data_IF_044423009008
#
_entry.id   IF_044423009008
#
_cell.length_a   1.000
_cell.length_b   1.000
_cell.length_c   1.000
_cell.angle_alpha   90.00
_cell.angle_beta   90.00
_cell.angle_gamma   90.00
#
_symmetry.space_group_name_H-M   'P 1'
#
loop_
_entity.id
_entity.type
_entity.pdbx_description
1 polymer ?
#
# COMPACT_ATOMS: atom_id res chain seq x y z
N UNK A 1 -30.90 23.23 16.64
CA UNK A 1 -31.34 23.27 18.10
C UNK A 1 -30.06 23.74 18.65
N UNK A 2 -30.27 25.20 19.06
CA UNK A 2 -29.68 26.27 19.99
C UNK A 2 -28.89 25.82 21.67
N UNK A 3 -27.63 25.88 21.60
CA UNK A 3 -27.27 26.11 23.06
C UNK A 3 -26.21 26.54 23.05
N UNK A 4 -26.18 28.27 23.75
CA UNK A 4 -25.02 28.59 24.41
C UNK A 4 -25.12 28.50 26.05
N UNK A 5 -24.10 28.56 26.45
CA UNK A 5 -23.58 28.87 27.69
C UNK A 5 -22.52 28.49 28.09
N UNK A 6 -21.85 29.88 28.53
CA UNK A 6 -20.27 29.60 28.68
C UNK A 6 -19.88 29.78 30.32
N UNK A 7 -19.32 29.42 30.82
CA UNK A 7 -18.70 29.43 32.32
C UNK A 7 -17.41 29.47 31.92
N UNK A 8 -16.46 30.62 32.61
CA UNK A 8 -15.01 30.30 32.79
C UNK A 8 -14.20 29.43 33.36
N UNK A 9 -13.12 28.81 32.98
CA UNK A 9 -12.39 28.25 33.76
C UNK A 9 -11.01 28.67 33.47
N UNK A 10 -10.82 28.95 34.91
CA UNK A 10 -9.47 29.60 35.50
C UNK A 10 -8.08 28.71 34.99
N UNK A 11 -7.15 29.53 34.14
CA UNK A 11 -5.97 28.58 34.07
C UNK A 11 -4.97 29.24 34.91
N UNK A 12 -4.81 27.94 35.17
CA UNK A 12 -3.23 27.53 36.01
C UNK A 12 -2.09 27.60 35.34
N UNK A 13 -1.00 27.69 35.38
CA UNK A 13 0.13 27.19 34.45
C UNK A 13 0.97 26.22 35.27
N UNK A 14 0.45 25.32 34.79
CA UNK A 14 1.89 23.99 35.04
C UNK A 14 2.82 24.29 33.94
N UNK A 15 3.85 24.42 34.20
CA UNK A 15 4.99 24.36 33.82
C UNK A 15 5.35 22.83 33.47
N UNK A 16 5.33 22.05 32.68
CA UNK A 16 5.72 20.43 31.93
C UNK A 16 6.72 20.85 31.58
N UNK A 17 8.15 21.62 31.94
CA UNK A 17 9.58 21.02 31.15
C UNK A 17 9.41 19.28 30.96
N UNK A 18 9.17 19.12 29.50
CA UNK A 18 9.21 17.98 28.96
C UNK A 18 10.57 17.93 28.08
N UNK A 19 11.28 17.87 28.24
CA UNK A 19 12.74 17.62 27.22
C UNK A 19 12.27 17.01 25.68
N UNK A 20 12.81 18.48 24.70
CA UNK A 20 13.08 17.64 23.34
C UNK A 20 14.01 16.54 23.62
N UNK A 21 13.94 15.58 23.27
CA UNK A 21 14.95 14.59 23.34
C UNK A 21 14.53 13.84 21.88
N UNK A 22 15.43 14.54 21.23
CA UNK A 22 15.63 14.41 19.32
C UNK A 22 16.96 13.24 19.15
N UNK A 23 15.49 11.92 19.40
CA UNK A 23 16.21 10.92 19.39
C UNK A 23 16.03 10.87 17.02
N UNK A 24 17.07 11.57 17.13
CA UNK A 24 18.00 11.59 15.83
C UNK A 24 17.71 9.62 14.80
N UNK A 25 16.81 9.53 14.13
CA UNK A 25 16.47 8.64 13.59
C UNK A 25 17.73 8.07 12.87
N UNK A 26 18.18 6.58 13.10
CA UNK A 26 18.92 6.48 12.72
C UNK A 26 18.66 6.07 10.74
N UNK A 27 19.60 6.99 10.07
CA UNK A 27 19.76 6.38 9.30
C UNK A 27 20.07 4.90 8.48
N UNK A 28 18.76 4.60 8.62
CA UNK A 28 19.27 2.88 7.62
C UNK A 28 19.92 3.54 6.47
N UNK A 29 20.79 3.27 5.96
CA UNK A 29 21.35 3.45 4.79
C UNK A 29 20.63 2.22 3.96
N UNK A 30 20.24 2.92 2.93
CA UNK A 30 19.34 1.93 1.62
C UNK A 30 20.49 0.67 1.23
N UNK A 31 19.93 -0.22 1.72
CA UNK A 31 20.64 -1.39 1.63
C UNK A 31 20.80 -1.55 0.00
N UNK A 32 21.66 -1.22 -0.55
CA UNK A 32 22.36 -1.42 -2.02
C UNK A 32 21.65 -2.66 -2.73
N UNK A 33 20.21 -2.80 -3.25
CA UNK A 33 19.90 -4.11 -3.37
C UNK A 33 20.23 -4.99 -4.74
N UNK A 34 20.85 -4.82 -5.21
CA UNK A 34 20.82 -5.46 -6.36
C UNK A 34 21.45 -6.94 -6.61
N UNK A 35 22.01 -7.44 -5.39
CA UNK A 35 22.12 -8.79 -5.13
C UNK A 35 21.38 -9.42 -4.16
N UNK A 36 20.35 -8.61 -3.21
CA UNK A 36 20.27 -9.19 -1.75
C UNK A 36 18.91 -9.82 -2.02
N UNK A 37 19.13 -10.96 -1.65
CA UNK A 37 17.78 -11.81 -1.76
C UNK A 37 17.04 -11.68 0.01
N UNK A 38 15.80 -11.35 -0.07
CA UNK A 38 15.44 -11.76 1.38
C UNK A 38 14.56 -12.88 0.93
N UNK A 39 14.19 -13.54 2.35
CA UNK A 39 13.67 -14.36 2.28
C UNK A 39 13.28 -15.46 1.01
N UNK A 40 14.69 -15.87 0.89
CA UNK A 40 15.03 -16.52 -0.46
C UNK A 40 14.69 -15.62 -2.10
N UNK A 41 13.81 -14.60 -2.13
CA UNK A 41 13.32 -14.20 -2.79
C UNK A 41 13.99 -12.79 -3.51
N UNK A 42 14.85 -13.42 -4.67
CA UNK A 42 15.68 -11.95 -5.58
C UNK A 42 15.14 -10.44 -5.65
N UNK A 43 15.97 -10.03 -5.42
CA UNK A 43 15.43 -8.00 -5.79
C UNK A 43 14.37 -8.14 -6.88
N UNK A 44 15.56 -8.96 -8.31
CA UNK A 44 14.83 -8.55 -9.25
C UNK A 44 13.63 -9.03 -9.25
N UNK A 45 12.86 -10.43 -9.03
CA UNK A 45 11.89 -10.78 -8.50
C UNK A 45 10.88 -10.13 -7.92
N UNK A 46 11.46 -9.29 -6.94
CA UNK A 46 10.23 -7.84 -6.53
C UNK A 46 10.07 -6.92 -7.54
N UNK A 47 11.10 -6.58 -7.98
CA UNK A 47 11.16 -5.48 -8.39
C UNK A 47 10.01 -5.76 -10.00
N UNK A 48 10.24 -6.50 -10.55
CA UNK A 48 8.89 -7.35 -11.51
C UNK A 48 7.46 -7.28 -10.78
N UNK A 49 7.32 -7.68 -9.96
CA UNK A 49 5.78 -7.44 -8.99
C UNK A 49 5.34 -6.44 -8.68
N UNK A 50 6.65 -5.51 -8.30
CA UNK A 50 6.05 -4.04 -7.97
C UNK A 50 6.13 -3.43 -9.02
N UNK A 51 6.64 -3.37 -10.15
CA UNK A 51 6.36 -3.15 -11.76
C UNK A 51 5.16 -2.74 -12.25
N UNK A 52 4.69 -4.72 -11.69
CA UNK A 52 3.31 -5.17 -12.28
C UNK A 52 2.09 -4.52 -11.08
N UNK A 53 2.70 -3.81 -9.86
CA UNK A 53 1.22 -2.97 -9.02
C UNK A 53 1.41 -1.87 -9.66
N UNK A 54 2.81 -0.88 -10.03
CA UNK A 54 2.54 0.26 -10.67
C UNK A 54 1.64 0.59 -12.16
N UNK A 55 1.73 -0.82 -12.91
CA UNK A 55 0.95 -1.15 -14.40
C UNK A 55 -0.50 -1.00 -13.62
N UNK A 56 -0.54 -1.06 -12.72
CA UNK A 56 -2.00 -1.44 -12.40
C UNK A 56 -3.26 -1.32 -12.86
N UNK A 57 -3.41 -0.08 -12.33
CA UNK A 57 -4.47 1.31 -12.47
C UNK A 57 -4.20 1.52 -14.28
N UNK A 58 -3.56 1.81 -14.90
CA UNK A 58 -3.73 1.53 -16.67
C UNK A 58 -3.78 0.45 -16.95
N UNK A 59 -3.93 -0.48 -16.58
CA UNK A 59 -4.45 -1.87 -17.43
C UNK A 59 -5.57 -1.89 -16.93
N UNK A 60 -6.40 -1.50 -15.76
CA UNK A 60 -7.62 -2.52 -14.96
C UNK A 60 -8.58 -0.91 -15.63
N UNK A 61 -7.76 0.40 -15.84
CA UNK A 61 -9.03 1.29 -15.46
C UNK A 61 -8.06 2.31 -16.38
N UNK A 62 -7.57 3.40 -16.21
CA UNK A 62 -7.46 4.05 -17.29
C UNK A 62 -5.51 4.59 -16.86
N UNK A 63 -4.87 5.06 -18.23
CA UNK A 63 -3.56 5.37 -18.33
C UNK A 63 -3.63 6.82 -16.97
N UNK A 64 -5.01 7.36 -17.39
CA UNK A 64 -4.74 8.52 -16.42
C UNK A 64 -5.11 8.49 -15.10
N UNK A 65 -5.14 7.43 -14.04
CA UNK A 65 -5.72 7.71 -12.68
C UNK A 65 -5.40 8.12 -11.87
N UNK A 66 -6.63 9.35 -11.34
CA UNK A 66 -6.39 10.37 -10.16
C UNK A 66 -5.28 9.40 -9.02
N UNK A 67 -6.36 8.58 -8.42
CA UNK A 67 -5.22 7.80 -7.39
C UNK A 67 -4.77 6.58 -8.28
N UNK A 68 -2.98 6.47 -8.27
CA UNK A 68 -3.06 5.37 -9.01
C UNK A 68 -2.07 4.38 -7.95
N UNK A 69 -3.23 4.28 -6.63
CA UNK A 69 -2.83 3.03 -6.13
C UNK A 69 -2.83 1.69 -6.26
N UNK A 70 -1.69 0.80 -6.66
CA UNK A 70 -2.07 -0.47 -7.60
C UNK A 70 -1.62 -1.60 -6.30
N UNK A 71 -1.99 -2.77 -6.43
CA UNK A 71 -1.90 -3.85 -5.26
C UNK A 71 -1.74 -5.02 -5.96
N UNK A 72 -1.14 -6.15 -6.10
CA UNK A 72 -0.71 -7.08 -6.49
C UNK A 72 -0.42 -8.37 -5.55
N UNK A 73 -0.92 -9.68 -5.45
CA UNK A 73 -1.07 -10.54 -4.39
C UNK A 73 -0.42 -11.83 -5.30
N UNK A 74 0.69 -12.19 -4.73
CA UNK A 74 1.58 -13.58 -5.59
C UNK A 74 1.34 -14.14 -4.57
N UNK A 75 1.90 -15.99 -5.34
CA UNK A 75 2.45 -16.90 -4.91
C UNK A 75 3.74 -17.10 -5.11
N UNK A 76 4.39 -16.60 -4.19
CA UNK A 76 5.86 -16.94 -4.53
C UNK A 76 6.55 -18.72 -4.77
N UNK A 77 5.76 -19.58 -3.97
CA UNK A 77 5.99 -20.59 -3.53
C UNK A 77 5.20 -21.44 -5.49
N UNK A 78 4.63 -20.70 -6.13
CA UNK A 78 4.05 -21.64 -7.26
C UNK A 78 4.74 -21.06 -8.43
N UNK A 79 5.49 -22.39 -8.69
CA UNK A 79 6.65 -22.36 -9.77
C UNK A 79 5.97 -22.45 -11.58
N UNK A 80 4.86 -22.69 -11.52
CA UNK A 80 4.09 -23.52 -12.86
C UNK A 80 3.52 -22.37 -13.92
N UNK A 81 4.01 -20.87 -13.24
CA UNK A 81 4.44 -19.72 -14.84
C UNK A 81 5.77 -19.33 -13.98
N UNK A 82 6.96 -20.11 -13.89
CA UNK A 82 8.50 -19.71 -14.17
C UNK A 82 8.47 -19.70 -12.75
N UNK A 83 10.28 -18.69 -12.76
CA UNK A 83 10.75 -18.71 -11.19
C UNK A 83 10.31 -17.53 -10.35
N UNK A 84 9.49 -16.81 -10.70
CA UNK A 84 9.03 -15.55 -10.81
C UNK A 84 7.88 -15.80 -9.77
N UNK A 85 7.32 -16.58 -9.63
CA UNK A 85 5.97 -17.09 -9.10
C UNK A 85 4.90 -16.58 -9.37
N UNK A 86 3.38 -16.56 -8.90
CA UNK A 86 2.10 -16.86 -9.39
C UNK A 86 1.45 -15.86 -8.97
N UNK A 87 0.89 -14.80 -10.12
CA UNK A 87 -0.10 -13.51 -9.81
C UNK A 87 -1.28 -14.48 -9.44
N UNK A 88 -1.86 -14.26 -7.85
CA UNK A 88 -3.29 -14.57 -7.57
C UNK A 88 -4.39 -13.52 -7.48
N UNK A 89 -4.07 -12.35 -7.30
CA UNK A 89 -5.24 -11.45 -7.55
C UNK A 89 -4.49 -10.25 -8.10
N UNK A 90 -4.87 -9.37 -8.47
CA UNK A 90 -4.33 -7.59 -8.50
C UNK A 90 -6.12 -6.55 -8.35
N UNK A 91 -5.73 -5.69 -7.54
CA UNK A 91 -6.62 -4.56 -6.98
C UNK A 91 -6.01 -3.46 -7.33
N UNK A 92 -6.86 -2.11 -7.31
CA UNK A 92 -6.40 -1.17 -7.57
C UNK A 92 -7.45 0.26 -7.06
N UNK A 93 -6.63 1.20 -6.15
CA UNK A 93 -8.12 2.14 -5.61
C UNK A 93 -9.10 2.26 -6.72
N UNK A 94 -10.22 1.88 -5.99
CA UNK A 94 -11.76 2.17 -6.74
C UNK A 94 -12.61 3.06 -5.90
N UNK A 95 -12.34 3.63 -4.85
CA UNK A 95 -12.99 4.16 -3.85
C UNK A 95 -14.21 5.50 -4.21
N UNK A 96 -13.93 6.13 -5.61
CA UNK A 96 -14.60 7.16 -6.54
C UNK A 96 -15.24 6.71 -7.19
N UNK A 97 -14.70 5.12 -7.65
CA UNK A 97 -15.30 4.65 -9.13
C UNK A 97 -16.91 3.67 -8.56
N UNK A 98 -16.59 3.15 -7.00
CA UNK A 98 -17.66 2.23 -6.70
C UNK A 98 -18.54 3.03 -5.68
N UNK A 99 -18.04 3.94 -5.36
CA UNK A 99 -18.63 4.83 -4.19
C UNK A 99 -18.35 4.16 -2.54
N UNK A 100 -17.34 3.60 -2.54
CA UNK A 100 -16.76 2.47 -1.52
C UNK A 100 -15.75 3.54 -0.75
N UNK A 101 -15.81 4.10 0.30
CA UNK A 101 -14.21 4.89 0.88
C UNK A 101 -13.64 4.15 1.12
N UNK A 102 -13.38 3.05 1.49
CA UNK A 102 -12.40 1.95 2.09
C UNK A 102 -11.66 1.20 1.03
N UNK A 103 -12.51 1.14 -0.12
CA UNK A 103 -11.74 0.56 -1.33
C UNK A 103 -10.58 0.91 -2.16
N UNK A 104 -9.53 0.74 -1.32
CA UNK A 104 -8.15 1.12 -1.85
C UNK A 104 -7.43 0.09 -2.00
N UNK A 105 -6.37 0.08 -3.03
CA UNK A 105 -5.86 -1.19 -3.88
C UNK A 105 -5.90 -2.29 -3.01
N UNK A 106 -5.13 -1.95 -1.90
CA UNK A 106 -4.88 -3.26 -0.93
C UNK A 106 -6.37 -4.50 -0.79
N UNK A 107 -7.47 -3.30 -0.20
CA UNK A 107 -8.37 -4.17 0.27
C UNK A 107 -9.04 -4.56 -1.11
N UNK A 108 -8.94 -3.47 -2.26
CA UNK A 108 -9.72 -4.56 -3.64
C UNK A 108 -9.05 -5.76 -3.32
N UNK A 109 -7.68 -5.94 -3.21
CA UNK A 109 -7.02 -6.99 -4.08
C UNK A 109 -7.25 -7.90 -2.91
N UNK A 110 -7.56 -7.81 -1.53
CA UNK A 110 -7.61 -8.66 -0.50
C UNK A 110 -9.11 -9.25 -0.74
N UNK A 111 -10.18 -8.63 -1.04
CA UNK A 111 -11.65 -9.03 -1.77
C UNK A 111 -11.45 -9.93 -2.75
N UNK A 112 -10.80 -9.53 -3.92
CA UNK A 112 -10.86 -10.41 -5.27
C UNK A 112 -9.74 -11.51 -4.84
N UNK A 113 -8.89 -11.47 -4.30
CA UNK A 113 -8.34 -12.93 -3.85
C UNK A 113 -9.26 -13.74 -3.42
N UNK A 114 -10.12 -13.22 -2.36
CA UNK A 114 -10.81 -13.94 -1.67
C UNK A 114 -11.48 -14.73 -2.51
N UNK A 115 -12.34 -13.87 -3.44
CA UNK A 115 -13.67 -14.52 -4.54
C UNK A 115 -12.90 -15.31 -5.69
N UNK A 116 -12.11 -14.73 -5.82
CA UNK A 116 -10.64 -15.84 -6.84
C UNK A 116 -10.30 -17.31 -6.19
N UNK A 117 -9.85 -17.46 -4.95
CA UNK A 117 -9.32 -18.60 -3.91
C UNK A 117 -10.32 -19.97 -4.12
N UNK A 118 -11.72 -18.78 -3.69
CA UNK A 118 -13.43 -19.55 -3.50
C UNK A 118 -14.24 -20.23 -4.55
N UNK A 119 -14.05 -19.29 -5.73
CA UNK A 119 -14.73 -19.68 -6.70
C UNK A 119 -14.68 -21.41 -6.86
N UNK A 120 -15.87 -21.86 -6.89
CA UNK A 120 -16.54 -23.26 -7.39
C UNK A 120 -15.59 -23.49 -8.86
N UNK A 121 -15.61 -22.66 -9.58
CA UNK A 121 -15.94 -22.91 -10.64
C UNK A 121 -13.95 -22.51 -11.32
N UNK A 122 -13.32 -22.25 -10.11
CA UNK A 122 -11.71 -21.34 -10.42
C UNK A 122 -11.07 -22.71 -10.17
N UNK A 123 -9.84 -22.30 -10.68
CA UNK A 123 -8.89 -23.47 -10.13
C UNK A 123 -7.98 -23.65 -9.04
N UNK A 124 -8.68 -23.08 -7.77
CA UNK A 124 -8.34 -22.75 -6.79
C UNK A 124 -9.24 -23.54 -5.95
N UNK A 125 -10.96 -23.50 -5.84
CA UNK A 125 -11.85 -24.26 -5.33
C UNK A 125 -11.52 -24.30 -3.91
N UNK A 126 -11.15 -23.33 -3.21
CA UNK A 126 -11.03 -23.54 -1.88
C UNK A 126 -12.17 -23.30 -0.84
N UNK A 127 -12.06 -24.02 0.37
CA UNK A 127 -13.31 -23.46 1.20
C UNK A 127 -12.75 -21.91 1.92
N UNK A 128 -14.12 -21.88 2.55
CA UNK A 128 -13.67 -20.58 3.24
C UNK A 128 -12.50 -20.62 4.06
N UNK A 129 -12.22 -21.49 4.79
CA UNK A 129 -11.24 -22.18 5.83
C UNK A 129 -9.48 -22.17 5.19
N UNK A 130 -9.57 -23.03 4.24
CA UNK A 130 -8.65 -22.97 3.00
C UNK A 130 -8.23 -21.70 2.42
N UNK A 131 -8.66 -21.23 2.67
CA UNK A 131 -8.48 -19.56 1.13
C UNK A 131 -8.08 -18.69 2.82
N UNK A 132 -8.24 -18.90 3.94
CA UNK A 132 -8.05 -17.87 4.71
C UNK A 132 -6.45 -19.02 5.35
N UNK A 133 -6.23 -19.96 5.65
CA UNK A 133 -4.56 -20.71 5.39
C UNK A 133 -3.86 -20.42 4.46
N UNK A 134 -4.01 -19.97 2.80
CA UNK A 134 -3.71 -19.49 2.09
C UNK A 134 -2.78 -18.53 2.43
N UNK A 135 -3.87 -17.15 2.78
CA UNK A 135 -2.93 -15.96 2.36
C UNK A 135 -1.66 -15.84 3.56
N UNK A 136 -1.23 -16.86 4.21
CA UNK A 136 0.08 -17.02 4.93
C UNK A 136 1.29 -17.35 3.79
N UNK A 137 0.78 -17.79 3.38
CA UNK A 137 2.10 -18.29 1.58
C UNK A 137 1.90 -16.85 0.77
N UNK A 138 1.20 -16.00 0.94
CA UNK A 138 1.00 -14.76 -0.10
C UNK A 138 1.99 -13.83 0.05
N UNK A 139 2.59 -13.10 -1.04
CA UNK A 139 2.90 -11.60 -0.61
C UNK A 139 2.28 -10.94 -1.25
N UNK A 140 2.12 -9.71 -0.98
CA UNK A 140 1.43 -8.69 -1.36
C UNK A 140 2.91 -7.49 -1.41
N UNK A 141 2.09 -6.80 -2.58
CA UNK A 141 2.87 -5.81 -3.51
C UNK A 141 2.60 -4.69 -3.24
N UNK A 142 2.15 -3.27 -2.58
CA UNK A 142 1.60 -2.14 -3.17
C UNK A 142 2.44 -0.89 -3.61
N UNK A 143 2.09 0.01 -4.51
CA UNK A 143 3.14 0.66 -5.08
C UNK A 143 3.42 1.88 -4.19
N UNK A 144 2.57 2.04 -3.09
CA UNK A 144 2.37 3.36 -2.20
C UNK A 144 2.54 2.52 -0.56
N UNK A 145 3.30 3.05 0.24
CA UNK A 145 2.84 2.68 1.76
C UNK A 145 1.25 2.40 2.36
N UNK A 146 0.84 1.35 2.80
CA UNK A 146 -0.36 1.33 3.27
C UNK A 146 -0.57 2.06 3.96
N UNK A 147 -1.73 3.04 4.10
CA UNK A 147 -2.51 3.52 5.14
C UNK A 147 -2.62 2.92 6.10
N UNK A 148 -3.22 3.14 7.67
CA UNK A 148 -3.19 2.46 8.93
C UNK A 148 -4.62 1.10 8.49
N UNK A 149 -5.50 1.66 8.03
CA UNK A 149 -6.43 0.61 7.87
C UNK A 149 -5.99 -0.16 6.55
N UNK A 150 -5.10 -0.47 5.41
CA UNK A 150 -4.81 -1.43 4.89
C UNK A 150 -3.49 -1.90 5.37
N UNK A 151 -3.01 -1.49 6.21
CA UNK A 151 -1.87 -1.83 6.92
C UNK A 151 -2.75 -2.99 8.11
N UNK A 152 -3.43 -2.64 9.03
CA UNK A 152 -4.15 -3.29 9.55
C UNK A 152 -4.67 -4.37 8.84
N UNK A 153 -5.34 -4.23 7.57
CA UNK A 153 -6.30 -5.31 6.95
C UNK A 153 -5.19 -6.09 6.83
N UNK A 154 -3.90 -5.80 6.46
CA UNK A 154 -2.72 -6.49 5.66
C UNK A 154 -2.68 -7.50 6.55
N UNK A 155 -1.96 -7.14 7.82
CA UNK A 155 -1.47 -7.67 9.36
C UNK A 155 -2.45 -8.58 9.84
N UNK A 156 -4.13 -8.66 9.55
CA UNK A 156 -5.19 -9.48 9.51
C UNK A 156 -4.87 -10.57 9.05
N UNK A 157 -4.97 -10.36 7.64
CA UNK A 157 -5.27 -11.28 6.83
C UNK A 157 -4.04 -11.87 6.98
N UNK A 158 -2.84 -11.98 7.26
CA UNK A 158 -1.78 -13.38 7.81
C UNK A 158 -0.61 -13.37 7.15
N UNK A 159 -0.74 -12.51 5.75
CA UNK A 159 0.31 -12.31 4.60
C UNK A 159 1.78 -13.06 5.29
N UNK A 160 1.97 -13.40 4.17
CA UNK A 160 3.94 -14.11 4.35
C UNK A 160 4.56 -13.14 4.60
N UNK A 161 4.53 -11.74 3.75
CA UNK A 161 4.78 -10.44 2.96
C UNK A 161 3.85 -9.43 2.49
N UNK A 162 4.63 -8.82 3.44
CA UNK A 162 3.93 -6.84 2.72
C UNK A 162 5.38 -6.48 2.48
N UNK A 163 5.44 -5.95 1.06
CA UNK A 163 5.81 -5.01 -0.09
C UNK A 163 5.43 -4.05 -0.41
N UNK A 164 6.14 -2.45 0.01
CA UNK A 164 5.57 -1.45 -0.58
C UNK A 164 6.55 -1.00 -1.25
N UNK A 165 6.05 0.25 -1.98
CA UNK A 165 7.14 1.09 -3.16
C UNK A 165 7.58 2.47 -2.39
N UNK A 166 6.55 3.74 -2.79
CA UNK A 166 6.69 4.97 -2.18
C UNK A 166 6.44 5.11 -0.37
N UNK A 167 7.17 5.54 0.39
CA UNK A 167 6.36 5.87 1.47
C UNK A 167 5.49 6.97 2.15
N UNK A 168 4.70 6.58 3.06
CA UNK A 168 3.89 7.28 3.77
C UNK A 168 4.19 8.55 4.22
N UNK A 169 5.17 9.05 4.27
CA UNK A 169 6.08 10.30 4.48
C UNK A 169 6.04 11.17 3.17
N UNK A 170 6.28 10.23 1.75
CA UNK A 170 6.45 10.77 0.91
C UNK A 170 5.12 10.97 0.12
N UNK A 171 4.47 10.20 0.21
CA UNK A 171 2.61 10.49 -0.03
C UNK A 171 2.19 11.39 0.72
N UNK A 172 2.21 11.55 1.41
CA UNK A 172 2.06 13.04 2.32
C UNK A 172 2.81 14.21 1.59
N UNK A 173 4.15 14.02 1.51
CA UNK A 173 4.89 15.39 0.93
C UNK A 173 4.57 15.67 -0.54
N UNK A 174 3.77 14.54 -1.76
CA UNK A 174 3.36 14.70 -2.51
C UNK A 174 1.86 15.21 -2.69
N UNK A 175 1.46 15.77 -1.51
CA UNK A 175 -0.24 16.34 -1.34
C UNK A 175 -1.21 15.38 -0.81
N UNK A 176 -0.92 13.98 -1.02
CA UNK A 176 -1.59 12.90 -0.49
C UNK A 176 -2.60 12.75 1.53
N UNK A 177 -3.57 12.99 1.12
CA UNK A 177 -4.08 12.85 2.37
C UNK A 177 -4.22 11.24 3.42
N UNK A 178 -3.56 11.44 4.61
CA UNK A 178 -2.86 10.19 5.20
C UNK A 178 -3.08 10.76 6.59
N UNK A 179 -3.34 9.46 7.16
CA UNK A 179 -3.24 8.84 8.95
C UNK A 179 -1.96 8.62 8.97
N UNK A 180 -1.33 9.57 9.68
CA UNK A 180 0.41 9.33 9.99
C UNK A 180 0.43 8.62 11.13
N UNK A 181 0.71 7.15 10.56
CA UNK A 181 0.64 6.26 11.02
C UNK A 181 1.28 5.06 10.18
N UNK A 182 2.69 4.90 10.35
CA UNK A 182 3.46 3.71 9.13
C UNK A 182 3.10 2.51 9.49
N UNK A 183 3.43 1.99 8.40
CA UNK A 183 2.55 0.67 8.50
C UNK A 183 4.32 -0.49 9.41
N UNK A 184 5.27 0.29 9.89
CA UNK A 184 5.55 -0.21 10.86
C UNK A 184 5.61 -0.15 12.15
N UNK A 185 4.87 1.15 12.49
CA UNK A 185 3.96 1.02 13.69
C UNK A 185 3.21 0.69 13.84
N UNK A 186 2.00 0.11 12.70
CA UNK A 186 0.92 -0.53 12.86
C UNK A 186 1.09 -2.00 13.17
N UNK A 187 2.08 -3.03 12.52
CA UNK A 187 2.59 -4.18 12.62
C UNK A 187 3.48 -4.41 13.70
N UNK A 188 4.01 -3.51 14.66
CA UNK A 188 4.20 -3.56 16.23
C UNK A 188 3.52 -3.44 16.76
N UNK A 189 2.30 -3.26 16.78
CA UNK A 189 1.29 -3.28 17.94
C UNK A 189 0.49 -3.85 17.75
N UNK A 190 0.73 -5.26 16.82
CA UNK A 190 -0.21 -6.43 16.56
C UNK A 190 0.91 -7.90 17.29
N UNK A 191 1.48 -7.61 17.76
CA UNK A 191 2.05 -8.85 18.72
C UNK A 191 1.28 -10.16 19.14
N UNK A 192 -0.37 -10.01 19.55
CA UNK A 192 -1.19 -11.23 19.82
C UNK A 192 -1.62 -11.86 18.64
N UNK A 193 -0.86 -11.38 17.32
CA UNK A 193 -1.49 -12.07 16.18
C UNK A 193 -0.26 -13.52 15.92
N UNK A 194 -1.34 -14.81 15.69
CA UNK A 194 0.08 -15.84 15.58
C UNK A 194 0.58 -15.90 14.40
N UNK A 195 0.34 -15.07 13.71
CA UNK A 195 0.94 -14.90 11.86
C UNK A 195 2.10 -13.86 11.95
N UNK A 196 2.93 -14.29 11.32
CA UNK A 196 4.46 -13.37 11.68
C UNK A 196 4.80 -13.11 10.11
N UNK A 197 4.30 -11.74 9.65
CA UNK A 197 4.61 -11.09 8.61
C UNK A 197 5.80 -10.41 8.47
N UNK A 198 6.42 -10.46 7.10
CA UNK A 198 7.97 -9.85 7.08
C UNK A 198 7.45 -8.32 6.07
N UNK A 199 7.76 -7.28 6.62
CA UNK A 199 7.85 -6.16 6.32
C UNK A 199 8.93 -5.55 5.42
N UNK A 200 8.67 -5.23 4.24
CA UNK A 200 9.65 -4.87 3.84
C UNK A 200 9.35 -3.47 2.56
N UNK A 201 10.37 -2.46 2.62
CA UNK A 201 10.30 -1.45 1.68
C UNK A 201 10.84 -0.13 2.16
N UNK A 202 10.99 0.80 1.44
CA UNK A 202 10.44 0.97 0.15
C UNK A 202 11.06 0.21 -0.48
N UNK A 203 11.00 0.00 -1.82
CA UNK A 203 11.52 -0.39 -2.97
C UNK A 203 11.04 0.01 -4.02
N UNK A 204 12.13 0.09 -4.67
CA UNK A 204 11.75 1.13 -6.63
C UNK A 204 11.25 2.13 -6.30
N UNK A 205 11.50 3.11 -5.28
CA UNK A 205 11.17 4.54 -5.38
C UNK A 205 11.18 5.81 -6.32
N UNK A 206 12.21 5.28 -6.50
CA UNK A 206 12.51 6.14 -7.57
C UNK A 206 11.80 5.96 -9.29
N UNK A 207 10.77 4.72 -9.11
CA UNK A 207 9.83 4.53 -9.93
C UNK A 207 8.61 4.65 -9.18
N UNK A 208 7.97 4.45 -8.02
CA UNK A 208 6.95 4.86 -7.37
C UNK A 208 6.48 6.08 -6.91
N UNK A 209 7.32 7.03 -6.69
CA UNK A 209 7.39 8.15 -5.71
C UNK A 209 6.58 9.41 -7.14
N UNK A 210 6.75 8.81 -8.74
CA UNK A 210 6.56 9.87 -9.76
C UNK A 210 4.94 9.53 -9.82
N UNK A 211 4.20 8.19 -9.89
CA UNK A 211 2.89 8.29 -9.22
C UNK A 211 2.37 8.96 -8.48
N UNK A 212 2.69 9.23 -7.93
CA UNK A 212 2.08 10.02 -6.55
C UNK A 212 2.04 11.45 -6.81
N UNK A 213 3.08 12.23 -7.50
CA UNK A 213 3.82 13.47 -7.60
C UNK A 213 2.59 14.03 -9.16
N UNK A 214 2.23 13.38 -9.91
CA UNK A 214 1.90 13.88 -10.96
C UNK A 214 0.55 14.71 -11.24
N UNK A 215 -0.81 14.49 -10.00
CA UNK A 215 -1.71 15.09 -9.76
C UNK A 215 -1.64 16.26 -9.11
N UNK A 216 -0.64 16.20 -8.01
CA UNK A 216 -0.33 17.87 -7.13
C UNK A 216 0.79 18.30 -7.13
N UNK A 217 1.32 17.75 -7.94
CA UNK A 217 2.80 18.77 -8.08
C UNK A 217 2.95 19.20 -10.22
N UNK A 218 2.48 20.77 -10.16
CA UNK A 218 2.30 20.66 -11.18
C UNK A 218 3.49 20.75 -12.27
N UNK A 219 4.70 20.62 -11.88
CA UNK A 219 6.19 20.75 -12.63
C UNK A 219 6.08 19.11 -13.26
N UNK A 220 5.51 18.08 -11.97
CA UNK A 220 5.39 16.72 -12.60
C UNK A 220 4.61 16.65 -14.01
N UNK A 221 5.49 15.50 -14.97
CA UNK A 221 5.06 14.90 -16.14
C UNK A 221 3.60 14.01 -15.73
N UNK A 222 2.36 14.32 -16.46
CA UNK A 222 1.57 13.58 -16.92
C UNK A 222 2.00 11.77 -16.79
N UNK A 223 1.00 11.18 -16.81
CA UNK A 223 1.54 9.77 -17.16
C UNK A 223 1.29 9.83 -19.04
N UNK A 224 1.91 8.57 -19.69
CA UNK A 224 1.56 8.31 -21.00
C UNK A 224 0.42 8.63 -21.33
N UNK A 225 0.03 8.93 -22.42
CA UNK A 225 -1.39 9.21 -23.03
C UNK A 225 -2.22 10.39 -22.19
N UNK A 226 -1.68 10.79 -21.32
CA UNK A 226 -2.76 12.08 -20.55
C UNK A 226 -2.32 13.12 -21.10
N UNK A 227 -2.65 14.47 -20.69
CA UNK A 227 -2.39 15.86 -20.27
C UNK A 227 -3.07 16.93 -18.81
N UNK A 228 -2.18 17.44 -18.79
CA UNK A 228 -2.81 18.45 -17.90
C UNK A 228 -3.96 19.40 -18.29
N UNK A 229 -5.06 18.90 -17.80
CA UNK A 229 -6.38 19.87 -17.76
C UNK A 229 -6.31 21.24 -17.19
N UNK A 230 -7.33 22.26 -17.65
CA UNK A 230 -7.60 22.94 -17.04
C UNK A 230 -7.52 23.45 -15.19
N UNK A 231 -8.04 22.38 -14.82
CA UNK A 231 -8.33 22.45 -13.21
C UNK A 231 -6.52 22.08 -12.61
N UNK A 232 -5.59 21.46 -13.40
CA UNK A 232 -4.10 21.48 -12.93
C UNK A 232 -4.01 19.83 -13.26
N UNK A 233 -5.18 19.22 -12.81
CA UNK A 233 -5.10 17.95 -12.93
C UNK A 233 -4.85 16.65 -14.22
N UNK A 234 -4.32 15.94 -14.02
CA UNK A 234 -4.05 15.04 -15.26
C UNK A 234 -4.73 14.33 -15.72
N UNK A 235 -5.59 14.11 -16.50
CA UNK A 235 -6.57 13.63 -17.41
C UNK A 235 -6.28 13.23 -18.82
N UNK A 236 -6.94 12.42 -19.18
CA UNK A 236 -7.20 11.51 -20.76
C UNK A 236 -7.10 13.04 -22.01
N UNK A 237 -5.86 12.71 -22.77
CA UNK A 237 -6.02 13.70 -23.63
C UNK A 237 -6.97 13.71 -24.81
#
# INVERSE_FOLDING_TARGET
MNFKALLPILFWPVASSHEHHARRAQSQDPIAADTASINNIPFSTRAYWMRRANAASAELASPCPFAAFGTVIVNHTDSSKGALGKLVCIGINENGRVGNPVLHGEIAAINNCSSILTNSAGSYNLTAGEALDAFAKLSIYTNGESCPMCASAIRWAGFREYIYGTSIDTIIEQGWGQIRISSLEVFRRLFDLSTQSGLIGPILANETDPLFAWQFDPAAPCPEGCARGRMGVCENS
#
